data_IF_060358155948
#
_entry.id   IF_060358155948
#
_cell.length_a   1.000
_cell.length_b   1.000
_cell.length_c   1.000
_cell.angle_alpha   90.00
_cell.angle_beta   90.00
_cell.angle_gamma   90.00
#
_symmetry.space_group_name_H-M   'P 1'
#
loop_
_entity.id
_entity.type
_entity.pdbx_description
1 polymer ?
#
# COMPACT_ATOMS: atom_id res chain seq x y z
N UNK A 1 44.46 3.29 -17.30
CA UNK A 1 43.17 2.81 -16.71
C UNK A 1 43.60 3.49 -15.47
N UNK A 2 43.13 3.64 -14.40
CA UNK A 2 43.14 4.44 -13.14
C UNK A 2 42.52 2.92 -12.74
N UNK A 3 43.37 2.22 -11.56
CA UNK A 3 43.03 1.55 -10.48
C UNK A 3 42.36 1.87 -9.98
N UNK A 4 40.91 1.83 -9.73
CA UNK A 4 40.17 1.99 -8.30
C UNK A 4 40.83 1.70 -7.22
N UNK A 5 40.96 2.47 -6.19
CA UNK A 5 41.66 1.73 -4.86
C UNK A 5 40.69 1.69 -4.20
N UNK A 6 40.65 0.22 -3.79
CA UNK A 6 39.60 -0.90 -3.20
C UNK A 6 39.23 0.03 -1.64
N UNK A 7 38.15 0.17 -1.04
CA UNK A 7 38.03 0.51 0.16
C UNK A 7 38.11 -0.41 1.09
N UNK A 8 38.43 -0.65 2.65
CA UNK A 8 38.57 -1.53 3.71
C UNK A 8 36.65 -1.86 3.74
N UNK A 9 36.07 -1.54 3.82
CA UNK A 9 34.37 -1.86 4.07
C UNK A 9 34.02 -2.74 2.51
N UNK A 10 34.42 -2.44 1.38
CA UNK A 10 34.28 -2.88 0.12
C UNK A 10 34.61 -4.77 0.04
N UNK A 11 35.82 -4.77 0.41
CA UNK A 11 36.58 -6.01 0.60
C UNK A 11 35.61 -6.84 1.37
N UNK A 12 35.21 -6.62 3.06
CA UNK A 12 34.63 -6.89 4.25
C UNK A 12 33.30 -7.67 3.83
N UNK A 13 32.80 -6.43 2.67
CA UNK A 13 31.44 -7.54 2.93
C UNK A 13 30.97 -7.86 1.88
N UNK A 14 31.26 -8.08 0.53
CA UNK A 14 31.31 -9.09 -0.20
C UNK A 14 32.65 -10.27 -0.63
N UNK A 15 33.36 -10.38 -0.38
CA UNK A 15 35.01 -11.12 -0.73
C UNK A 15 34.79 -10.79 -2.16
N UNK A 16 36.57 -10.63 -2.48
CA UNK A 16 37.03 -10.71 -3.53
C UNK A 16 36.40 -11.06 -4.89
N UNK A 17 35.37 -12.07 -4.81
CA UNK A 17 35.42 -12.65 -6.03
C UNK A 17 34.02 -12.08 -6.52
N UNK A 18 32.97 -11.26 -5.62
CA UNK A 18 31.52 -10.51 -6.32
C UNK A 18 32.11 -9.33 -6.37
N UNK A 19 32.91 -8.49 -5.53
CA UNK A 19 33.26 -7.73 -6.04
C UNK A 19 34.33 -7.29 -7.58
N UNK A 20 34.89 -8.58 -8.04
CA UNK A 20 35.48 -8.65 -8.79
C UNK A 20 35.05 -8.47 -10.40
N UNK A 21 33.82 -9.31 -9.81
CA UNK A 21 32.71 -9.69 -11.12
C UNK A 21 31.40 -8.13 -11.06
N UNK A 22 31.60 -7.55 -10.39
CA UNK A 22 30.79 -6.36 -10.48
C UNK A 22 31.17 -5.12 -11.31
N UNK A 23 32.67 -5.59 -11.28
CA UNK A 23 33.87 -4.34 -12.04
C UNK A 23 34.29 -4.30 -13.48
N UNK A 24 34.17 -5.89 -13.36
CA UNK A 24 34.58 -6.44 -14.71
C UNK A 24 33.69 -6.65 -15.63
N UNK A 25 32.07 -6.64 -15.28
CA UNK A 25 30.70 -7.21 -16.06
C UNK A 25 30.17 -5.86 -16.19
N UNK A 26 30.56 -4.94 -16.57
CA UNK A 26 29.68 -3.69 -16.49
C UNK A 26 28.21 -3.66 -15.57
N UNK A 27 28.49 -4.81 -14.87
CA UNK A 27 27.05 -4.92 -13.81
C UNK A 27 27.42 -4.27 -12.64
N UNK A 28 26.84 -2.60 -12.38
CA UNK A 28 27.36 -1.76 -11.24
C UNK A 28 26.42 -2.14 -10.34
N UNK A 29 25.53 -2.93 -10.24
CA UNK A 29 24.42 -3.30 -9.53
C UNK A 29 24.16 -4.77 -8.94
N UNK A 30 24.47 -5.16 -7.80
CA UNK A 30 24.54 -6.22 -7.04
C UNK A 30 23.58 -5.93 -5.98
N UNK A 31 22.38 -6.89 -6.46
CA UNK A 31 21.65 -7.15 -5.43
C UNK A 31 21.73 -8.31 -4.43
N UNK A 32 21.12 -9.01 -3.13
CA UNK A 32 21.63 -9.56 -1.95
C UNK A 32 20.30 -9.71 -1.17
N UNK A 33 19.72 -10.95 -0.52
CA UNK A 33 18.39 -11.09 -0.14
C UNK A 33 19.62 -11.61 0.98
N UNK A 34 19.38 -11.37 2.35
CA UNK A 34 19.88 -12.40 3.62
C UNK A 34 21.26 -11.85 3.71
N UNK A 35 21.63 -10.84 3.40
CA UNK A 35 23.25 -10.88 3.70
C UNK A 35 23.56 -10.71 4.49
N UNK A 36 22.92 -9.75 5.91
CA UNK A 36 23.48 -9.44 7.08
C UNK A 36 22.02 -9.70 7.68
N UNK A 37 21.16 -9.82 7.89
CA UNK A 37 19.57 -10.04 8.87
C UNK A 37 18.86 -11.05 7.96
N UNK A 38 17.66 -11.70 8.61
CA UNK A 38 16.49 -12.55 7.55
C UNK A 38 15.51 -11.22 7.02
N UNK A 39 15.33 -11.94 6.00
CA UNK A 39 14.02 -10.43 4.68
C UNK A 39 14.95 -9.14 4.66
N UNK A 40 16.25 -8.80 4.67
CA UNK A 40 16.68 -8.08 4.26
C UNK A 40 16.85 -8.10 3.00
N UNK A 41 16.75 -7.06 2.08
CA UNK A 41 17.32 -6.81 0.45
C UNK A 41 18.61 -5.71 0.82
N UNK A 42 19.42 -6.49 0.21
CA UNK A 42 20.98 -5.34 0.19
C UNK A 42 21.27 -4.81 -1.27
N UNK A 43 21.52 -3.68 -1.34
CA UNK A 43 22.08 -3.47 -2.50
C UNK A 43 23.24 -2.42 -2.74
N UNK A 44 24.04 -3.03 -3.66
CA UNK A 44 25.63 -1.86 -3.90
C UNK A 44 25.11 -1.80 -5.11
N UNK A 45 25.31 -0.18 -5.54
CA UNK A 45 25.61 0.36 -6.95
C UNK A 45 26.87 0.47 -6.49
N UNK A 46 28.09 0.20 -7.89
CA UNK A 46 29.32 1.18 -7.75
C UNK A 46 29.44 1.22 -9.35
N UNK A 47 30.47 2.16 -9.58
CA UNK A 47 30.71 2.67 -10.92
C UNK A 47 32.77 2.76 -10.80
N UNK A 48 33.06 2.94 -12.14
CA UNK A 48 34.52 3.52 -12.00
C UNK A 48 34.57 5.23 -11.75
N UNK A 49 33.69 5.98 -11.69
CA UNK A 49 33.26 7.43 -11.73
C UNK A 49 32.48 7.80 -10.88
N UNK A 50 31.79 8.94 -10.55
CA UNK A 50 30.86 9.41 -9.92
C UNK A 50 29.59 10.06 -10.87
N UNK A 51 30.17 10.30 -12.37
CA UNK A 51 29.20 10.13 -13.43
C UNK A 51 28.50 9.30 -13.79
N UNK A 52 29.16 7.89 -14.17
CA UNK A 52 28.81 6.81 -14.46
C UNK A 52 27.76 6.40 -13.40
N UNK A 53 27.85 6.89 -11.92
CA UNK A 53 27.17 6.34 -10.73
C UNK A 53 26.38 6.89 -11.09
N UNK A 54 26.09 8.63 -10.71
CA UNK A 54 24.57 9.17 -10.98
C UNK A 54 24.01 8.64 -12.54
N UNK A 55 24.77 8.67 -13.64
CA UNK A 55 23.75 7.87 -14.59
C UNK A 55 22.86 6.85 -14.56
N UNK A 56 23.58 6.05 -13.82
CA UNK A 56 22.91 4.38 -13.34
C UNK A 56 21.84 4.50 -12.40
N UNK A 57 22.23 5.31 -11.15
CA UNK A 57 20.99 5.74 -10.24
C UNK A 57 19.59 6.23 -11.28
N UNK A 58 20.00 7.45 -12.18
CA UNK A 58 18.68 8.44 -12.67
C UNK A 58 18.14 7.20 -13.62
N UNK A 59 18.64 6.53 -14.11
CA UNK A 59 17.94 5.97 -15.29
C UNK A 59 17.59 3.96 -14.92
N UNK A 60 17.40 4.09 -13.50
CA UNK A 60 17.34 3.18 -12.84
C UNK A 60 16.78 3.38 -11.45
N UNK A 61 16.26 3.91 -10.95
CA UNK A 61 15.25 5.39 -9.96
C UNK A 61 13.96 4.18 -10.18
N UNK A 62 13.77 4.77 -11.01
CA UNK A 62 11.89 3.34 -10.62
C UNK A 62 12.00 2.20 -10.40
N UNK A 63 12.77 1.81 -10.70
CA UNK A 63 12.71 0.07 -11.05
C UNK A 63 13.66 0.23 -9.25
N UNK A 64 14.51 0.15 -8.71
CA UNK A 64 15.19 0.42 -7.22
C UNK A 64 14.30 0.60 -6.56
N UNK A 65 13.34 1.89 -6.89
CA UNK A 65 12.02 2.21 -5.87
C UNK A 65 11.40 0.86 -5.55
N UNK A 66 10.45 0.69 -7.19
CA UNK A 66 9.87 -0.64 -6.94
C UNK A 66 10.28 -1.28 -6.17
N UNK A 67 11.21 -2.25 -6.59
CA UNK A 67 12.10 -3.43 -5.61
C UNK A 67 12.42 -2.95 -4.07
N UNK A 68 12.71 -2.04 -3.62
CA UNK A 68 12.76 -1.60 -2.04
C UNK A 68 11.05 -1.77 -1.56
N UNK A 69 9.63 -0.85 -2.60
CA UNK A 69 8.55 -1.23 -2.42
C UNK A 69 8.15 -2.37 -1.98
N UNK A 70 8.30 -3.78 -3.11
CA UNK A 70 7.50 -4.55 -3.13
C UNK A 70 8.29 -5.83 -1.91
N UNK A 71 9.61 -5.75 -1.84
CA UNK A 71 10.16 -5.64 -0.48
C UNK A 71 9.46 -5.51 1.26
N UNK A 72 9.56 -4.30 1.18
CA UNK A 72 8.87 -3.44 2.32
C UNK A 72 7.28 -4.19 2.43
N UNK A 73 6.81 -3.90 1.09
CA UNK A 73 4.71 -4.29 1.45
C UNK A 73 4.93 -5.73 1.77
N UNK A 74 5.77 -6.87 1.47
CA UNK A 74 5.74 -8.64 1.78
C UNK A 74 6.34 -8.75 2.85
N UNK A 75 7.27 -8.15 3.52
CA UNK A 75 7.69 -7.67 5.15
C UNK A 75 6.09 -7.70 5.91
N UNK A 76 5.96 -5.88 5.71
CA UNK A 76 4.35 -5.79 6.17
C UNK A 76 3.14 -6.68 6.07
N UNK A 77 3.10 -7.06 5.02
CA UNK A 77 2.28 -8.37 4.53
C UNK A 77 2.24 -9.98 6.24
N UNK A 78 3.54 -10.18 5.94
CA UNK A 78 4.40 -11.06 6.67
C UNK A 78 3.80 -10.94 7.86
N UNK A 79 4.50 -9.54 8.26
CA UNK A 79 4.12 -8.81 9.76
C UNK A 79 2.46 -9.05 10.16
N UNK A 80 1.78 -8.26 9.20
CA UNK A 80 0.53 -8.23 9.65
C UNK A 80 -0.25 -9.50 9.92
N UNK A 81 0.29 -10.84 9.01
CA UNK A 81 -0.67 -11.83 9.36
C UNK A 81 0.16 -13.32 10.16
N UNK A 82 0.99 -12.93 10.75
CA UNK A 82 2.33 -13.32 11.76
C UNK A 82 1.80 -14.54 12.27
N UNK A 83 0.74 -13.39 13.43
CA UNK A 83 -0.26 -14.10 14.37
C UNK A 83 -1.90 -14.40 14.10
N UNK A 84 -2.41 -14.92 14.85
CA UNK A 84 -3.77 -15.33 14.47
C UNK A 84 -4.60 -14.57 14.02
N UNK A 85 -5.41 -14.83 13.12
CA UNK A 85 -6.29 -14.31 11.98
C UNK A 85 -7.68 -14.53 12.60
N UNK A 86 -8.61 -13.09 12.88
CA UNK A 86 -10.08 -13.25 12.62
C UNK A 86 -11.20 -13.83 11.77
N UNK A 87 -10.31 -15.77 12.00
CA UNK A 87 -11.19 -16.66 10.79
C UNK A 87 -12.62 -16.20 11.14
N UNK A 88 -13.02 -16.37 12.22
CA UNK A 88 -15.06 -16.27 12.36
C UNK A 88 -15.29 -15.12 12.19
N UNK A 89 -14.73 -14.08 11.66
CA UNK A 89 -15.41 -12.72 11.57
C UNK A 89 -14.90 -12.68 9.94
N UNK A 90 -14.07 -13.44 9.36
CA UNK A 90 -13.67 -13.48 8.01
C UNK A 90 -15.23 -14.51 7.33
N UNK A 91 -14.99 -15.55 7.86
CA UNK A 91 -15.78 -16.73 7.86
C UNK A 91 -18.01 -15.75 7.64
N UNK A 92 -17.63 -15.20 9.14
CA UNK A 92 -19.07 -14.36 9.18
C UNK A 92 -19.56 -13.14 8.03
N UNK A 93 -18.39 -12.70 7.58
CA UNK A 93 -18.32 -11.80 6.04
C UNK A 93 -18.88 -12.60 4.81
N UNK A 94 -17.99 -13.72 4.65
CA UNK A 94 -18.70 -14.37 3.48
C UNK A 94 -19.63 -15.19 3.91
N UNK A 95 -20.22 -16.05 4.57
CA UNK A 95 -21.58 -16.22 4.71
C UNK A 95 -22.61 -14.98 4.94
N UNK A 96 -22.41 -14.14 5.28
CA UNK A 96 -23.44 -12.90 4.95
C UNK A 96 -23.63 -11.83 4.00
N UNK A 97 -22.59 -12.28 3.61
CA UNK A 97 -22.11 -10.81 2.15
C UNK A 97 -21.50 -11.47 0.90
N UNK A 98 -21.12 -12.80 1.00
CA UNK A 98 -20.56 -13.72 -0.29
C UNK A 98 -18.91 -12.69 -0.60
N UNK A 99 -18.53 -12.01 0.21
CA UNK A 99 -16.85 -11.57 -0.03
C UNK A 99 -15.98 -12.20 1.57
N UNK A 100 -14.70 -11.56 0.71
CA UNK A 100 -14.03 -12.24 1.66
C UNK A 100 -12.69 -11.43 2.11
N UNK A 101 -12.02 -11.15 3.22
CA UNK A 101 -10.78 -10.53 3.39
C UNK A 101 -10.22 -11.19 4.43
N UNK A 102 -8.88 -10.94 4.36
CA UNK A 102 -8.06 -11.25 5.49
C UNK A 102 -7.97 -10.22 6.64
N UNK A 103 -8.86 -11.21 8.03
CA UNK A 103 -8.65 -9.99 9.01
C UNK A 103 -7.51 -9.91 9.86
N UNK A 104 -6.67 -9.08 10.20
CA UNK A 104 -5.05 -9.45 11.39
C UNK A 104 -6.09 -9.59 12.67
N UNK A 105 -5.13 -10.54 13.58
CA UNK A 105 -5.69 -10.29 15.13
C UNK A 105 -5.29 -8.73 15.42
N UNK A 106 -6.23 -8.64 16.38
CA UNK A 106 -6.52 -7.19 17.06
C UNK A 106 -7.19 -5.83 16.42
N UNK A 107 -7.49 -6.70 14.72
CA UNK A 107 -8.87 -5.51 14.43
C UNK A 107 -10.60 -6.01 14.90
N UNK A 108 -11.30 -5.46 14.59
CA UNK A 108 -12.56 -5.52 15.59
C UNK A 108 -13.41 -5.12 14.15
N UNK A 109 -14.89 -5.48 14.90
CA UNK A 109 -16.49 -5.09 13.71
C UNK A 109 -16.30 -3.74 14.81
N UNK A 110 -16.49 -2.37 14.23
CA UNK A 110 -16.82 -1.59 15.00
C UNK A 110 -18.52 -1.69 14.57
N UNK A 111 -19.12 -2.04 13.14
CA UNK A 111 -20.03 -1.49 12.63
C UNK A 111 -20.46 -1.92 11.48
N UNK A 112 -21.68 -2.47 11.31
CA UNK A 112 -22.03 -3.41 10.97
C UNK A 112 -23.66 -2.85 10.52
N UNK A 113 -24.06 -2.98 8.92
CA UNK A 113 -24.95 -2.42 9.07
C UNK A 113 -25.51 -2.88 7.41
N UNK A 114 -26.47 -4.26 7.58
CA UNK A 114 -27.16 -4.64 6.25
C UNK A 114 -27.93 -3.96 5.39
N UNK A 115 -28.80 -3.20 5.53
CA UNK A 115 -29.44 -2.24 4.62
C UNK A 115 -28.78 -1.13 4.07
N UNK A 116 -27.61 -1.07 4.68
CA UNK A 116 -26.80 0.03 4.01
C UNK A 116 -25.91 -0.47 2.94
N UNK A 117 -25.69 -2.25 2.92
CA UNK A 117 -24.79 -2.89 2.94
C UNK A 117 -22.85 -2.39 3.05
N UNK A 118 -23.01 -2.09 4.39
CA UNK A 118 -21.67 -1.51 5.04
C UNK A 118 -21.41 -2.70 6.46
N UNK A 119 -20.18 -2.32 6.28
CA UNK A 119 -19.09 -2.99 7.08
C UNK A 119 -17.86 -2.25 7.80
N UNK A 120 -17.60 -2.18 8.76
CA UNK A 120 -16.31 -0.66 9.18
C UNK A 120 -15.55 -1.84 10.10
N UNK A 121 -14.46 -2.38 10.07
CA UNK A 121 -13.30 -2.81 10.80
C UNK A 121 -12.71 -1.50 11.73
N UNK A 122 -12.03 -2.06 12.44
CA UNK A 122 -10.80 -1.25 13.09
C UNK A 122 -9.88 -1.63 14.04
N UNK A 123 -8.84 -1.05 14.54
CA UNK A 123 -8.19 -1.10 15.70
C UNK A 123 -7.73 0.30 16.38
N UNK A 124 -7.40 -0.11 17.64
CA UNK A 124 -6.80 1.36 18.35
C UNK A 124 -5.19 1.41 18.02
N UNK A 125 -4.64 2.87 18.50
CA UNK A 125 -3.48 2.86 18.56
C UNK A 125 -2.19 2.10 17.52
N UNK A 126 -2.34 2.78 16.41
CA UNK A 126 -2.86 3.79 15.85
C UNK A 126 -4.03 3.93 15.46
N UNK A 127 -4.87 4.60 15.18
CA UNK A 127 -6.68 4.42 14.58
C UNK A 127 -6.45 3.97 13.54
N UNK A 128 -6.37 2.86 12.95
CA UNK A 128 -7.01 2.23 11.88
C UNK A 128 -8.45 1.93 11.42
N UNK A 129 -8.55 2.07 10.41
CA UNK A 129 -10.29 1.95 10.21
C UNK A 129 -10.08 1.25 8.82
N UNK A 130 -10.88 0.84 8.64
CA UNK A 130 -10.90 -0.14 6.99
C UNK A 130 -12.67 -0.18 6.82
N UNK A 131 -13.03 -0.19 5.85
CA UNK A 131 -14.74 -0.13 5.58
C UNK A 131 -14.93 -0.97 4.42
N UNK A 132 -15.91 -1.76 4.07
CA UNK A 132 -16.45 -1.49 2.62
C UNK A 132 -17.91 -1.73 2.49
N UNK A 133 -17.93 -0.92 1.79
CA UNK A 133 -19.70 -0.45 1.16
C UNK A 133 -19.74 -0.99 -0.46
N UNK A 134 -20.88 -1.73 -0.57
CA UNK A 134 -21.42 -2.11 -1.74
C UNK A 134 -22.58 -1.81 -2.16
N UNK A 135 -22.70 -1.26 -3.09
CA UNK A 135 -24.32 -1.14 -4.11
C UNK A 135 -24.84 -1.81 -5.38
N UNK A 136 -25.60 -1.89 -5.57
CA UNK A 136 -25.92 -2.01 -6.89
C UNK A 136 -25.62 -1.57 -7.97
N UNK A 137 -25.19 -1.76 -8.96
CA UNK A 137 -24.71 -0.87 -10.30
C UNK A 137 -24.49 -1.44 -11.50
N UNK A 138 -24.91 -1.43 -12.26
CA UNK A 138 -25.67 -2.01 -13.84
C UNK A 138 -23.85 -1.89 -14.31
N UNK A 139 -23.43 -0.53 -14.27
CA UNK A 139 -22.38 -0.50 -15.32
C UNK A 139 -21.55 0.13 -14.71
N UNK A 140 -19.99 -0.05 -15.18
CA UNK A 140 -18.78 0.92 -14.60
C UNK A 140 -18.90 2.08 -14.49
N UNK A 141 -18.60 3.26 -13.72
CA UNK A 141 -18.82 4.43 -13.81
C UNK A 141 -17.61 5.05 -14.77
N UNK A 142 -17.69 6.29 -14.88
CA UNK A 142 -17.48 7.42 -15.33
C UNK A 142 -16.56 8.16 -14.58
N UNK A 143 -15.25 8.52 -15.16
CA UNK A 143 -14.33 9.38 -13.61
C UNK A 143 -15.27 10.75 -12.91
N UNK A 144 -15.92 11.23 -13.78
CA UNK A 144 -16.93 11.89 -12.94
C UNK A 144 -17.98 11.50 -11.78
N UNK A 145 -19.13 10.70 -12.30
CA UNK A 145 -19.39 9.42 -11.26
C UNK A 145 -18.60 9.42 -10.10
N UNK A 146 -17.77 8.43 -10.71
CA UNK A 146 -16.79 7.89 -9.75
C UNK A 146 -16.35 8.71 -8.30
N UNK A 147 -15.90 10.21 -8.78
CA UNK A 147 -15.82 11.67 -7.82
C UNK A 147 -16.55 11.59 -6.75
N UNK A 148 -17.89 11.94 -7.71
CA UNK A 148 -19.44 12.57 -7.20
C UNK A 148 -19.75 11.21 -5.82
N UNK A 149 -19.63 9.96 -6.51
CA UNK A 149 -20.20 9.24 -5.56
C UNK A 149 -18.90 8.50 -4.18
N UNK A 150 -17.49 9.53 -4.64
CA UNK A 150 -15.91 8.97 -3.24
C UNK A 150 -16.52 10.45 -2.19
N UNK A 151 -17.27 11.19 -2.91
CA UNK A 151 -17.33 12.38 -2.06
C UNK A 151 -18.66 12.67 -1.05
N UNK A 152 -19.34 12.29 -1.76
CA UNK A 152 -20.97 11.50 -0.78
C UNK A 152 -20.39 10.93 0.13
N UNK A 153 -19.71 9.22 -0.13
CA UNK A 153 -19.62 8.09 0.64
C UNK A 153 -18.93 8.50 1.98
N UNK A 154 -18.26 9.68 2.86
CA UNK A 154 -18.19 9.65 3.71
C UNK A 154 -19.49 10.43 4.52
N UNK A 155 -19.79 11.33 3.82
CA UNK A 155 -21.05 11.93 4.64
C UNK A 155 -22.03 11.18 4.64
N UNK A 156 -22.51 10.06 3.77
CA UNK A 156 -23.58 9.24 3.88
C UNK A 156 -23.51 8.24 5.14
N UNK A 157 -22.89 7.35 4.73
CA UNK A 157 -22.48 6.66 5.73
C UNK A 157 -21.30 7.14 7.12
N UNK A 158 -20.46 7.43 7.10
CA UNK A 158 -20.28 7.94 8.48
C UNK A 158 -20.78 9.02 9.38
N UNK A 159 -20.91 9.83 8.73
CA UNK A 159 -21.60 11.19 8.83
C UNK A 159 -20.58 12.31 9.54
N UNK A 160 -19.77 11.81 10.43
CA UNK A 160 -19.13 12.63 11.12
C UNK A 160 -17.76 13.21 10.40
N UNK A 161 -16.95 12.29 8.86
CA UNK A 161 -16.29 13.03 8.32
C UNK A 161 -16.75 13.32 7.27
N UNK A 162 -15.33 13.78 6.61
CA UNK A 162 -15.18 13.87 5.01
C UNK A 162 -13.72 14.01 4.60
N UNK A 163 -14.11 13.91 3.05
CA UNK A 163 -12.84 14.15 1.95
C UNK A 163 -12.48 15.01 1.87
N UNK A 164 -11.41 15.74 1.74
CA UNK A 164 -10.60 16.69 1.73
C UNK A 164 -10.23 16.93 0.18
N UNK A 165 -11.00 18.12 -0.81
CA UNK A 165 -11.72 17.93 -1.95
C UNK A 165 -9.33 18.50 -2.85
N UNK A 166 -8.90 19.74 -2.09
CA UNK A 166 -7.64 19.81 -2.67
C UNK A 166 -6.47 18.70 -2.56
N UNK A 167 -6.78 18.02 -1.69
CA UNK A 167 -5.94 16.88 -1.55
C UNK A 167 -5.93 15.51 -2.25
N UNK A 168 -6.95 15.35 -3.03
CA UNK A 168 -7.45 14.47 -3.77
C UNK A 168 -6.78 14.21 -4.79
N UNK A 169 -6.41 12.79 -5.27
CA UNK A 169 -5.79 12.06 -6.00
C UNK A 169 -7.02 11.20 -6.21
N UNK A 170 -7.55 10.88 -8.08
CA UNK A 170 -8.30 9.65 -8.43
C UNK A 170 -7.59 9.47 -9.55
N UNK A 171 -7.16 7.72 -9.79
CA UNK A 171 -6.67 6.86 -10.58
C UNK A 171 -7.19 5.89 -11.14
N UNK A 172 -7.26 6.04 -12.52
CA UNK A 172 -7.83 4.34 -13.10
C UNK A 172 -6.73 3.45 -12.74
N UNK A 173 -7.54 2.42 -12.95
CA UNK A 173 -6.76 1.03 -12.71
C UNK A 173 -6.01 0.59 -14.08
N UNK A 174 -4.94 -0.05 -14.15
CA UNK A 174 -4.89 -0.52 -15.83
C UNK A 174 -5.04 -2.17 -15.73
N UNK A 175 -4.68 -2.94 -16.61
CA UNK A 175 -5.16 -4.14 -16.78
C UNK A 175 -4.58 -5.23 -15.74
N UNK A 176 -3.51 -4.71 -15.10
CA UNK A 176 -2.73 -5.38 -14.10
C UNK A 176 -3.59 -5.18 -12.47
N UNK A 177 -4.20 -3.85 -12.73
CA UNK A 177 -4.85 -3.49 -11.35
C UNK A 177 -6.30 -4.48 -10.96
N UNK A 178 -6.17 -5.04 -9.41
CA UNK A 178 -7.27 -5.42 -8.63
C UNK A 178 -8.26 -4.72 -8.81
N UNK A 179 -8.16 -3.42 -8.82
CA UNK A 179 -9.36 -2.39 -9.09
C UNK A 179 -9.25 -1.63 -10.11
N UNK A 180 -10.67 -0.83 -9.99
CA UNK A 180 -11.24 0.03 -11.53
C UNK A 180 -10.25 1.33 -11.04
N UNK A 181 -10.59 1.85 -9.69
CA UNK A 181 -10.48 3.28 -9.55
C UNK A 181 -9.74 3.33 -7.99
N UNK A 182 -8.66 3.95 -8.04
CA UNK A 182 -8.23 4.10 -6.69
C UNK A 182 -7.93 5.56 -6.38
N UNK A 183 -8.61 6.05 -5.56
CA UNK A 183 -8.85 8.00 -4.69
C UNK A 183 -8.01 7.43 -3.39
N UNK A 184 -6.95 8.82 -3.42
CA UNK A 184 -6.26 9.01 -2.04
C UNK A 184 -6.26 10.69 -1.46
N UNK A 185 -6.12 10.88 -0.30
CA UNK A 185 -6.27 12.10 0.09
C UNK A 185 -5.53 12.24 1.57
N UNK A 186 -6.83 13.36 2.00
CA UNK A 186 -6.76 13.61 3.53
C UNK A 186 -8.79 13.48 3.75
N UNK A 187 -8.87 12.76 5.47
CA UNK A 187 -9.77 12.90 5.86
C UNK A 187 -10.23 13.52 6.87
N UNK A 188 -11.24 14.00 6.98
CA UNK A 188 -11.13 15.06 8.47
C UNK A 188 -12.54 14.83 9.10
N UNK A 189 -12.42 15.03 10.42
CA UNK A 189 -13.62 15.02 11.46
C UNK A 189 -14.56 16.19 10.62
N UNK A 190 -15.46 16.63 11.05
CA UNK A 190 -16.97 17.67 11.04
C UNK A 190 -16.76 17.86 12.19
N UNK A 191 -16.84 16.95 13.19
CA UNK A 191 -17.08 17.34 14.88
C UNK A 191 -15.71 17.88 15.14
N UNK A 192 -14.91 17.00 15.22
CA UNK A 192 -13.91 16.89 16.07
C UNK A 192 -12.04 17.46 15.39
N UNK A 193 -11.34 17.74 16.12
CA UNK A 193 -10.00 17.66 15.48
C UNK A 193 -9.06 16.52 14.72
N UNK A 194 -9.85 16.13 14.30
CA UNK A 194 -9.47 14.43 13.67
C UNK A 194 -9.08 14.76 12.34
N UNK A 195 -7.78 13.98 11.97
CA UNK A 195 -8.08 13.80 10.39
C UNK A 195 -6.85 12.89 9.82
N UNK A 196 -7.00 12.70 8.68
CA UNK A 196 -5.59 11.88 8.55
C UNK A 196 -5.39 11.66 6.77
N UNK A 197 -4.51 10.58 6.23
CA UNK A 197 -4.78 10.22 4.87
C UNK A 197 -5.98 9.19 4.64
N UNK A 198 -6.18 9.09 3.49
CA UNK A 198 -7.15 8.09 3.06
C UNK A 198 -6.84 7.19 1.94
N UNK A 199 -7.09 5.82 1.73
CA UNK A 199 -7.05 5.34 0.53
C UNK A 199 -8.30 4.70 0.11
N UNK A 200 -8.76 4.60 -1.19
CA UNK A 200 -9.91 4.14 -1.33
C UNK A 200 -10.12 3.47 -2.27
N UNK A 201 -10.37 2.19 -2.72
CA UNK A 201 -10.21 1.60 -3.98
C UNK A 201 -11.96 1.15 -4.17
N UNK A 202 -11.94 1.35 -5.79
CA UNK A 202 -13.26 1.10 -6.13
C UNK A 202 -13.12 -0.46 -6.89
N UNK A 203 -14.04 -1.49 -6.51
CA UNK A 203 -14.22 -2.23 -7.96
C UNK A 203 -15.38 -3.00 -8.24
N UNK A 204 -15.63 -2.81 -9.30
CA UNK A 204 -17.12 -3.45 -9.95
C UNK A 204 -17.04 -5.01 -10.52
N UNK A 205 -17.97 -5.20 -9.93
CA UNK A 205 -18.49 -7.09 -9.87
C UNK A 205 -19.44 -6.84 -10.85
N UNK A 206 -19.13 -7.14 -11.91
CA UNK A 206 -19.73 -7.64 -13.30
C UNK A 206 -21.08 -8.74 -13.33
N UNK A 207 -20.29 -10.21 -12.43
CA UNK A 207 -21.10 -10.87 -12.50
C UNK A 207 -22.21 -10.90 -11.25
N UNK A 208 -22.28 -9.89 -10.33
CA UNK A 208 -23.30 -9.35 -9.52
C UNK A 208 -24.17 -8.23 -9.57
N UNK A 209 -23.31 -7.39 -10.25
CA UNK A 209 -24.26 -6.36 -11.28
C UNK A 209 -23.95 -4.95 -9.63
N UNK A 210 -22.88 -5.09 -9.17
CA UNK A 210 -22.10 -4.30 -7.73
C UNK A 210 -21.55 -3.79 -7.65
N UNK A 211 -21.27 -2.45 -6.99
CA UNK A 211 -19.90 -1.65 -7.24
C UNK A 211 -19.22 -1.58 -5.72
N UNK A 212 -18.07 -2.13 -5.10
CA UNK A 212 -17.47 -1.83 -3.90
C UNK A 212 -16.48 -1.02 -3.66
N UNK A 213 -17.18 -0.08 -2.73
CA UNK A 213 -16.03 1.03 -2.19
C UNK A 213 -15.10 0.42 -0.96
N UNK A 214 -14.09 0.32 -0.93
CA UNK A 214 -13.03 -0.55 -0.04
C UNK A 214 -11.95 0.87 0.06
N UNK A 215 -12.31 1.57 1.82
CA UNK A 215 -11.61 2.44 1.80
C UNK A 215 -10.87 2.47 3.71
N UNK A 216 -9.84 3.11 3.38
CA UNK A 216 -8.94 2.66 4.75
C UNK A 216 -8.51 4.31 5.32
N UNK A 217 -8.71 4.23 6.31
CA UNK A 217 -8.94 5.76 6.73
C UNK A 217 -7.79 5.87 8.47
N UNK A 218 -6.58 6.65 8.51
CA UNK A 218 -5.48 6.39 9.33
C UNK A 218 -5.81 7.64 10.29
N UNK A 219 -5.68 7.40 11.92
CA UNK A 219 -5.88 8.83 12.54
C UNK A 219 -4.44 8.65 13.46
N UNK A 220 -3.65 8.95 13.43
CA UNK A 220 -1.93 8.87 14.09
C UNK A 220 -1.33 10.84 14.05
N UNK A 221 -2.08 11.28 14.99
CA UNK A 221 -0.72 12.73 14.88
C UNK A 221 0.43 12.67 15.46
N UNK A 222 0.79 14.05 14.31
CA UNK A 222 2.48 13.30 15.12
C UNK A 222 3.58 12.15 14.81
N UNK A 223 3.24 11.59 13.80
CA UNK A 223 3.94 9.93 13.35
C UNK A 223 3.64 9.79 11.87
N UNK A 224 4.86 9.26 11.68
CA UNK A 224 4.60 8.98 9.80
C UNK A 224 3.29 7.99 10.00
N UNK A 225 2.60 7.96 9.13
CA UNK A 225 1.39 7.26 8.52
C UNK A 225 1.99 6.20 7.55
N UNK A 226 3.43 6.10 7.27
CA UNK A 226 3.68 5.54 5.64
C UNK A 226 3.56 3.79 5.77
N UNK A 227 4.20 4.07 7.21
CA UNK A 227 3.67 2.30 7.50
C UNK A 227 2.65 1.32 7.88
N UNK A 228 0.70 2.43 7.89
CA UNK A 228 -0.25 1.84 7.58
C UNK A 228 -1.18 2.06 6.90
N UNK A 229 -0.49 2.77 5.53
CA UNK A 229 -0.99 2.67 4.51
C UNK A 229 -0.99 1.66 3.47
#
# INVERSE_FOLDING_TARGET
>A
SKKVKKTKSEKGRFGKKKFLETIFNDNHIIISENQFAENQLFMIISAPDERSLMETIEGKENWIKSLFEEKYNHQQRSYLFRDARQNDLEDSLMNNYSWNIKIPWGWEKIKENSDSNFVWLGKEYPYQWFSVYWKKQSNMLDSSSVADMIFEFPLDIFRTIRFDNYRFRLLSGDDKSWYDWKASGIWESIQEAKGGPFSLFLKFDELNQRIFMINSLIHYPGENKSNYM
#
